data_IF_942715145784
#
_entry.id   IF_942715145784
#
_cell.length_a   1.000
_cell.length_b   1.000
_cell.length_c   1.000
_cell.angle_alpha   90.00
_cell.angle_beta   90.00
_cell.angle_gamma   90.00
#
_symmetry.space_group_name_H-M   'P 1'
#
loop_
_entity.id
_entity.type
_entity.pdbx_description
1 polymer ?
#
# COMPACT_ATOMS: atom_id res chain seq x y z
N UNK A 1 7.98 -1.32 10.57
CA UNK A 1 7.43 -2.72 10.12
C UNK A 1 7.17 -3.69 11.30
N UNK A 2 8.03 -3.90 11.90
CA UNK A 2 8.23 -5.23 12.73
C UNK A 2 7.15 -4.73 14.15
N UNK A 3 6.08 -3.64 14.65
CA UNK A 3 5.57 -2.83 15.30
C UNK A 3 4.15 -2.71 14.36
N UNK A 4 3.95 -3.14 13.04
CA UNK A 4 2.54 -3.07 12.55
C UNK A 4 1.55 -3.56 13.43
N UNK A 5 1.49 -4.76 13.87
CA UNK A 5 0.37 -5.44 14.30
C UNK A 5 0.17 -4.97 16.04
N UNK A 6 1.25 -3.53 16.36
CA UNK A 6 0.40 -2.98 17.68
C UNK A 6 0.10 -2.12 17.04
N UNK A 7 0.73 -0.90 15.91
CA UNK A 7 0.26 -0.36 15.88
C UNK A 7 -1.66 -0.05 15.36
N UNK A 8 -1.46 -1.68 14.43
CA UNK A 8 -2.84 -1.81 13.89
C UNK A 8 -4.45 -1.83 15.24
N UNK A 9 -4.01 -2.23 16.36
CA UNK A 9 -4.46 -2.45 17.69
C UNK A 9 -4.95 -1.33 18.20
N UNK A 10 -3.72 -0.46 18.20
CA UNK A 10 -3.53 0.76 19.08
C UNK A 10 -5.62 1.90 19.27
N UNK A 11 -5.57 2.38 20.07
CA UNK A 11 -7.02 2.79 20.19
C UNK A 11 -6.77 3.82 18.77
N UNK A 12 -8.44 3.98 18.82
CA UNK A 12 -8.86 4.79 17.59
C UNK A 12 -7.95 4.90 16.33
N UNK A 13 -7.29 3.75 15.66
CA UNK A 13 -6.38 3.29 14.35
C UNK A 13 -7.51 2.71 13.56
N UNK A 14 -7.60 3.29 12.49
CA UNK A 14 -9.10 3.20 11.84
C UNK A 14 -8.50 2.40 10.57
N UNK A 15 -7.17 2.39 10.39
CA UNK A 15 -6.57 2.26 9.35
C UNK A 15 -4.68 2.30 9.04
N UNK A 16 -4.25 1.41 8.04
CA UNK A 16 -3.03 1.93 7.67
C UNK A 16 -2.84 2.04 7.00
N UNK A 17 -1.49 3.04 6.63
CA UNK A 17 -1.09 3.54 5.25
C UNK A 17 0.49 3.01 5.37
N UNK A 18 0.82 2.84 3.66
CA UNK A 18 2.31 2.37 3.96
C UNK A 18 3.31 3.31 3.09
N UNK A 19 3.67 3.97 3.60
CA UNK A 19 4.72 4.77 2.93
C UNK A 19 6.29 4.58 1.87
N UNK A 20 6.05 3.43 1.18
CA UNK A 20 6.76 2.51 0.81
C UNK A 20 8.09 3.16 0.19
N UNK A 21 8.31 4.24 -0.26
CA UNK A 21 8.69 5.10 -0.88
C UNK A 21 10.33 5.25 -0.04
N UNK A 22 9.71 5.71 1.19
CA UNK A 22 10.49 6.58 2.00
C UNK A 22 11.06 5.60 2.56
N UNK A 23 10.45 4.64 3.11
CA UNK A 23 11.00 3.27 3.52
C UNK A 23 12.10 2.68 2.95
N UNK A 24 11.82 2.45 1.55
CA UNK A 24 12.52 1.75 0.49
C UNK A 24 13.83 2.73 0.24
N UNK A 25 13.97 3.74 0.56
CA UNK A 25 14.91 4.58 0.69
C UNK A 25 15.87 4.83 2.06
N UNK A 26 15.33 4.86 2.97
CA UNK A 26 16.07 4.42 4.56
C UNK A 26 16.55 3.24 4.57
N UNK A 27 15.81 2.13 4.31
CA UNK A 27 16.69 0.50 4.55
C UNK A 27 17.57 0.15 2.57
N UNK A 28 17.46 1.21 2.28
CA UNK A 28 18.50 1.03 0.55
C UNK A 28 17.47 -0.21 -0.09
N UNK A 29 16.36 -0.43 -0.19
CA UNK A 29 15.65 -1.01 -1.12
C UNK A 29 15.27 -0.86 -2.78
N UNK A 30 15.82 -0.86 -3.66
CA UNK A 30 15.75 -0.66 -4.80
C UNK A 30 15.10 -1.52 -5.89
N UNK A 31 13.47 -1.28 -5.71
CA UNK A 31 12.42 -1.87 -5.86
C UNK A 31 12.64 -1.97 -7.64
N UNK A 32 12.53 -3.29 -8.39
CA UNK A 32 12.34 -3.69 -9.76
C UNK A 32 11.01 -3.21 -10.35
N UNK A 33 10.75 -3.33 -11.59
CA UNK A 33 9.68 -2.96 -11.82
C UNK A 33 8.35 -4.30 -11.87
N UNK A 34 8.78 -4.86 -11.13
CA UNK A 34 7.62 -5.95 -10.36
C UNK A 34 7.62 -5.65 -8.65
N UNK A 35 8.12 -4.88 -8.44
CA UNK A 35 8.27 -4.35 -6.87
C UNK A 35 8.36 -5.66 -6.21
N UNK A 36 8.82 -6.52 -6.23
CA UNK A 36 8.92 -8.16 -5.71
C UNK A 36 9.73 -8.03 -3.84
N UNK A 37 10.89 -7.27 -4.80
CA UNK A 37 11.88 -6.53 -3.08
C UNK A 37 10.66 -5.77 -2.20
N UNK A 38 9.79 -5.85 -2.00
CA UNK A 38 8.02 -4.58 -1.24
C UNK A 38 7.04 -5.52 -0.78
N UNK A 39 7.42 -6.88 -1.02
CA UNK A 39 6.40 -8.13 -0.87
C UNK A 39 6.04 -8.44 0.28
N UNK A 40 7.62 -8.45 1.38
CA UNK A 40 6.78 -9.01 2.64
C UNK A 40 7.03 -7.25 3.54
N UNK A 41 7.11 -6.74 2.93
CA UNK A 41 6.55 -5.45 3.71
C UNK A 41 4.81 -5.07 3.19
N UNK A 42 4.64 -4.91 2.27
CA UNK A 42 3.42 -5.18 1.87
C UNK A 42 2.44 -6.12 2.88
N UNK A 43 2.71 -7.50 2.66
CA UNK A 43 2.11 -8.57 2.95
C UNK A 43 2.34 -7.88 4.70
N UNK A 44 3.06 -7.50 5.50
CA UNK A 44 3.10 -7.55 7.04
C UNK A 44 1.96 -6.54 6.85
N UNK A 45 1.90 -5.83 6.21
CA UNK A 45 0.72 -4.59 6.71
C UNK A 45 -0.79 -5.24 6.61
N UNK A 46 -1.14 -5.96 5.72
CA UNK A 46 -2.40 -6.29 5.18
C UNK A 46 -2.77 -7.33 5.62
N UNK A 47 -1.71 -8.44 6.67
CA UNK A 47 -1.83 -8.93 7.62
C UNK A 47 -1.98 -8.42 8.83
N UNK A 48 -1.36 -7.58 9.22
CA UNK A 48 -1.44 -6.72 10.57
C UNK A 48 -2.88 -5.93 10.64
N UNK A 49 -3.68 -5.36 9.27
CA UNK A 49 -5.13 -4.91 9.38
C UNK A 49 -6.14 -6.01 9.79
N UNK A 50 -6.08 -7.14 9.07
CA UNK A 50 -6.76 -7.96 9.27
C UNK A 50 -6.83 -8.57 10.50
N UNK A 51 -5.33 -8.79 10.98
CA UNK A 51 -5.92 -9.34 12.45
C UNK A 51 -6.27 -8.06 13.70
N UNK A 52 -6.38 -7.39 13.37
CA UNK A 52 -7.34 -6.14 14.16
C UNK A 52 -8.36 -5.91 13.86
N UNK A 53 -9.01 -6.27 12.54
CA UNK A 53 -10.22 -6.01 12.39
C UNK A 53 -10.39 -4.56 11.66
N UNK A 54 -9.38 -3.72 11.43
CA UNK A 54 -9.53 -3.19 10.64
C UNK A 54 -9.72 -2.59 9.10
N UNK A 55 -9.91 -1.01 8.58
CA UNK A 55 -10.38 -1.35 7.28
C UNK A 55 -8.71 -1.34 6.28
N UNK A 56 -8.98 -1.94 5.25
CA UNK A 56 -8.27 -2.51 3.68
C UNK A 56 -6.79 -1.07 3.97
N UNK A 57 -5.55 -1.37 3.94
CA UNK A 57 -4.37 -0.08 4.35
C UNK A 57 -4.80 0.26 2.65
N UNK A 58 -4.11 1.74 2.80
CA UNK A 58 -4.05 2.42 1.65
C UNK A 58 -1.96 2.50 1.08
N UNK A 59 -1.87 1.96 0.41
CA UNK A 59 -0.57 1.88 -0.36
C UNK A 59 0.00 3.07 -0.65
N UNK A 60 1.41 2.91 -1.12
CA UNK A 60 2.27 4.04 -1.48
C UNK A 60 1.41 4.81 -2.72
N UNK A 61 1.91 5.84 -3.15
CA UNK A 61 2.24 6.47 -4.35
C UNK A 61 2.63 5.90 -5.58
N UNK A 62 2.45 6.25 -6.38
CA UNK A 62 3.41 5.39 -8.13
C UNK A 62 4.09 6.61 -7.93
N UNK A 63 5.07 5.76 -8.31
CA UNK A 63 6.46 6.63 -8.36
C UNK A 63 6.65 6.93 -9.76
N UNK A 64 6.97 8.15 -10.19
CA UNK A 64 7.59 8.89 -11.40
C UNK A 64 7.73 7.70 -12.35
N UNK A 65 6.77 7.80 -14.09
CA UNK A 65 7.03 6.86 -14.64
C UNK A 65 6.93 5.73 -14.74
N UNK A 66 6.13 4.69 -13.62
CA UNK A 66 5.54 3.60 -13.53
C UNK A 66 4.66 3.83 -13.89
N UNK A 67 4.05 2.60 -14.09
CA UNK A 67 2.67 2.11 -14.98
C UNK A 67 1.32 2.34 -13.49
N UNK A 68 0.95 3.06 -13.48
CA UNK A 68 -0.59 3.78 -12.50
C UNK A 68 -1.24 2.07 -12.43
N UNK A 69 -1.61 1.90 -13.72
CA UNK A 69 -3.02 0.97 -13.58
C UNK A 69 -2.54 -0.80 -13.21
N UNK A 70 -1.20 -0.88 -13.68
CA UNK A 70 -0.82 -2.27 -13.47
C UNK A 70 0.07 -2.45 -12.15
N UNK A 71 0.75 -1.39 -11.21
CA UNK A 71 1.19 -1.05 -9.56
C UNK A 71 -0.12 -1.27 -9.00
N UNK A 72 -0.78 -0.48 -9.58
CA UNK A 72 -2.64 -0.51 -8.55
C UNK A 72 -3.02 -1.57 -8.45
N UNK A 73 -3.44 -2.73 -9.76
CA UNK A 73 -3.86 -3.83 -9.40
C UNK A 73 -3.14 -4.95 -8.83
N UNK A 74 -1.47 -4.77 -8.66
CA UNK A 74 -0.79 -5.72 -8.13
C UNK A 74 -1.25 -5.61 -6.41
N UNK A 75 -1.46 -4.10 -6.02
CA UNK A 75 -2.02 -3.68 -4.72
C UNK A 75 -3.32 -4.30 -4.19
N UNK A 76 -3.89 -4.01 -5.53
CA UNK A 76 -5.42 -4.32 -5.08
C UNK A 76 -5.45 -6.05 -4.82
N UNK A 77 -4.58 -7.02 -5.80
CA UNK A 77 -4.27 -8.16 -5.42
C UNK A 77 -4.01 -8.92 -4.62
N UNK A 78 -3.28 -7.73 -3.55
CA UNK A 78 -2.32 -7.95 -2.40
C UNK A 78 -3.16 -7.44 -1.27
N UNK A 79 -4.46 -7.49 -1.49
CA UNK A 79 -5.69 -6.46 -0.12
C UNK A 79 -5.60 -5.80 -0.09
N UNK A 80 -4.83 -4.52 -0.65
CA UNK A 80 -4.93 -2.89 -0.34
C UNK A 80 -6.67 -2.56 -0.65
N UNK A 81 -6.79 -1.41 -0.12
CA UNK A 81 -8.39 -1.01 -0.26
C UNK A 81 -7.91 0.45 -0.96
N UNK A 82 -6.97 1.05 -1.61
CA UNK A 82 -6.80 2.69 -1.99
C UNK A 82 -4.88 2.33 -2.64
N UNK A 83 -4.88 3.80 -2.45
CA UNK A 83 -3.55 4.44 -3.14
C UNK A 83 -3.31 5.65 -2.82
N UNK A 84 -2.26 6.31 -2.42
CA UNK A 84 -2.04 8.00 -2.15
C UNK A 84 -2.03 8.06 -4.01
N UNK A 85 -2.48 9.27 -4.08
CA UNK A 85 -2.50 9.87 -5.79
C UNK A 85 -2.03 11.15 -5.46
N UNK A 86 -1.02 11.33 -6.16
CA UNK A 86 -0.13 12.70 -6.36
C UNK A 86 -1.46 13.62 -7.25
N UNK A 87 -2.62 13.57 -8.12
CA UNK A 87 -3.31 14.80 -8.37
C UNK A 87 -4.85 13.66 -9.16
N UNK A 88 -5.25 14.95 -9.50
CA UNK A 88 -6.80 14.27 -9.69
C UNK A 88 -6.88 12.76 -10.59
N UNK A 89 -6.27 12.97 -11.51
CA UNK A 89 -5.93 12.52 -12.66
C UNK A 89 -5.54 10.72 -12.51
N UNK A 90 -4.70 10.70 -11.20
CA UNK A 90 -4.63 9.32 -11.11
C UNK A 90 -5.38 8.90 -9.81
N UNK A 91 -6.32 9.79 -9.06
CA UNK A 91 -7.69 9.65 -8.31
C UNK A 91 -8.58 8.66 -9.24
N UNK A 92 -9.06 9.30 -10.32
CA UNK A 92 -9.92 8.33 -11.03
C UNK A 92 -9.67 7.21 -11.20
N UNK A 93 -8.40 7.02 -12.05
CA UNK A 93 -8.07 6.05 -12.34
C UNK A 93 -7.81 4.81 -11.55
N UNK A 94 -7.31 5.24 -10.62
CA UNK A 94 -7.07 4.37 -8.97
C UNK A 94 -8.39 3.87 -8.15
N UNK A 95 -9.42 5.37 -8.32
CA UNK A 95 -10.88 4.58 -7.65
C UNK A 95 -12.01 3.26 -8.79
N UNK A 96 -11.45 3.63 -10.30
CA UNK A 96 -11.63 2.76 -10.61
C UNK A 96 -11.10 1.36 -10.88
N UNK A 97 -10.30 0.82 -10.32
CA UNK A 97 -9.17 -0.23 -9.78
C UNK A 97 -10.17 -1.04 -8.35
N UNK A 98 -9.81 0.01 -7.86
CA UNK A 98 -10.53 -0.30 -6.33
C UNK A 98 -11.88 -0.49 -6.08
N UNK A 99 -12.94 0.08 -6.85
CA UNK A 99 -14.32 -0.34 -6.73
C UNK A 99 -15.05 -1.63 -7.25
N UNK A 100 -13.48 -2.14 -8.12
CA UNK A 100 -14.39 -3.66 -8.71
C UNK A 100 -13.54 -4.52 -7.86
N UNK A 101 -13.26 -4.41 -6.41
CA UNK A 101 -12.60 -5.14 -5.53
C UNK A 101 -13.33 -6.19 -4.79
#
# INVERSE_FOLDING_TARGET
MLAAAGLARAPRVAGLQLGEAALAAEIGIEPSAGERELLWIRSMVVVARSAAGIAAPVAGACAGGADLRTSTERLRRMGFGGRACAGEHQAAGVGEIFANA
#
